data_IF_638981364812
#
_entry.id   IF_638981364812
#
_cell.length_a   1.000
_cell.length_b   1.000
_cell.length_c   1.000
_cell.angle_alpha   90.00
_cell.angle_beta   90.00
_cell.angle_gamma   90.00
#
_symmetry.space_group_name_H-M   'P 1'
#
loop_
_entity.id
_entity.type
_entity.pdbx_description
1 polymer ?
#
# COMPACT_ATOMS: atom_id res chain seq x y z
N UNK A 1 -2.37 4.21 -16.82
CA UNK A 1 -3.54 4.48 -17.04
C UNK A 1 -4.89 3.81 -16.90
N UNK A 2 -5.29 3.13 -18.18
CA UNK A 2 -6.03 2.41 -18.60
C UNK A 2 -6.39 1.14 -17.68
N UNK A 3 -5.25 0.18 -17.71
CA UNK A 3 -4.95 -1.18 -16.69
C UNK A 3 -5.82 -0.48 -15.16
N UNK A 4 -5.21 0.52 -14.54
CA UNK A 4 -5.21 0.92 -13.23
C UNK A 4 -6.78 0.97 -13.50
N UNK A 5 -7.29 1.97 -14.32
CA UNK A 5 -8.84 2.55 -14.46
C UNK A 5 -9.57 0.75 -14.47
N UNK A 6 -9.16 0.19 -15.53
CA UNK A 6 -10.32 -0.91 -15.38
C UNK A 6 -10.07 -1.76 -14.12
N UNK A 7 -8.96 -1.73 -13.47
CA UNK A 7 -8.80 -2.39 -12.11
C UNK A 7 -9.75 -1.98 -10.44
N UNK A 8 -9.72 -0.26 -10.77
CA UNK A 8 -9.99 0.54 -9.77
C UNK A 8 -11.94 0.27 -10.05
N UNK A 9 -12.52 0.31 -11.38
CA UNK A 9 -13.64 -0.11 -11.67
C UNK A 9 -14.42 -1.58 -11.23
N UNK A 10 -13.17 -2.74 -11.52
CA UNK A 10 -13.51 -4.05 -10.76
C UNK A 10 -13.49 -4.03 -9.43
N UNK A 11 -12.63 -3.27 -8.97
CA UNK A 11 -12.63 -3.32 -7.06
C UNK A 11 -13.85 -2.33 -6.41
N UNK A 12 -14.40 -1.52 -7.16
CA UNK A 12 -15.69 -0.85 -7.02
C UNK A 12 -16.78 -2.04 -7.15
N UNK A 13 -17.22 -2.52 -8.35
CA UNK A 13 -18.04 -3.57 -8.39
C UNK A 13 -17.81 -4.71 -7.18
N UNK A 14 -16.84 -4.70 -6.58
CA UNK A 14 -16.69 -6.00 -5.46
C UNK A 14 -16.45 -4.96 -3.98
N UNK A 15 -17.36 -3.68 -4.04
CA UNK A 15 -16.65 -2.87 -2.53
C UNK A 15 -16.03 -2.96 -2.13
N UNK A 16 -14.66 -2.85 -2.53
CA UNK A 16 -13.76 -3.25 -2.31
C UNK A 16 -12.92 -3.60 -1.25
N UNK A 17 -12.93 -4.88 -1.78
CA UNK A 17 -12.84 -6.49 -1.03
C UNK A 17 -11.39 -6.78 -1.42
N UNK A 18 -11.32 -6.68 -3.02
CA UNK A 18 -10.03 -6.73 -3.88
C UNK A 18 -9.07 -5.47 -3.06
N UNK A 19 -9.32 -4.69 -2.44
CA UNK A 19 -8.12 -3.64 -2.71
C UNK A 19 -6.66 -3.73 -1.68
N UNK A 20 -6.68 -4.77 -0.93
CA UNK A 20 -5.74 -5.46 -0.36
C UNK A 20 -4.84 -6.20 -1.14
N UNK A 21 -5.64 -6.88 -2.01
CA UNK A 21 -4.67 -7.81 -3.09
C UNK A 21 -4.29 -6.89 -3.78
N UNK A 22 -4.85 -5.97 -4.57
CA UNK A 22 -4.52 -4.97 -5.84
C UNK A 22 -3.34 -3.95 -5.73
N UNK A 23 -3.20 -3.95 -4.07
CA UNK A 23 -1.87 -2.90 -4.16
C UNK A 23 -0.84 -3.13 -4.98
N UNK A 24 -0.32 -4.27 -5.08
CA UNK A 24 0.84 -4.68 -5.12
C UNK A 24 0.84 -4.84 -7.23
N UNK A 25 -0.62 -4.65 -7.72
CA UNK A 25 -1.09 -5.26 -8.90
C UNK A 25 -0.72 -3.62 -9.76
N UNK A 26 -1.70 -2.07 -9.08
CA UNK A 26 -1.35 -1.56 -9.06
C UNK A 26 -0.25 -0.53 -9.11
N UNK A 27 0.92 -1.33 -8.15
CA UNK A 27 2.18 -0.51 -8.80
C UNK A 27 3.23 -0.53 -9.60
N UNK A 28 2.79 -1.88 -10.23
CA UNK A 28 3.68 -2.12 -11.48
C UNK A 28 3.39 -1.42 -12.44
N UNK A 29 2.14 -1.19 -13.24
CA UNK A 29 2.27 0.03 -13.91
C UNK A 29 3.14 1.44 -14.04
N UNK A 30 3.19 1.47 -13.20
CA UNK A 30 3.75 2.54 -12.72
C UNK A 30 5.35 2.47 -12.41
N UNK A 31 5.81 1.68 -12.14
CA UNK A 31 7.03 1.13 -11.53
C UNK A 31 7.91 0.72 -12.90
N UNK A 32 7.18 -0.23 -13.60
CA UNK A 32 7.94 0.23 -15.16
C UNK A 32 8.16 0.94 -16.04
N UNK A 33 6.97 1.99 -15.63
CA UNK A 33 6.93 3.25 -16.62
C UNK A 33 8.07 4.47 -15.66
N UNK A 34 8.73 4.20 -14.46
CA UNK A 34 9.58 4.74 -13.91
C UNK A 34 10.61 4.17 -14.15
N UNK A 35 11.14 2.98 -14.29
CA UNK A 35 12.11 1.89 -14.85
C UNK A 35 12.28 2.97 -16.25
N UNK A 36 11.61 2.88 -17.22
CA UNK A 36 12.36 3.37 -18.31
C UNK A 36 11.95 4.87 -18.79
N UNK A 37 11.13 5.66 -18.28
CA UNK A 37 11.26 7.41 -18.41
C UNK A 37 11.92 7.99 -17.33
N UNK A 38 12.13 7.39 -16.03
CA UNK A 38 12.82 7.90 -14.94
C UNK A 38 11.50 8.42 -14.12
N UNK A 39 11.69 9.15 -12.97
CA UNK A 39 10.34 9.21 -11.58
C UNK A 39 10.11 11.06 -12.24
N UNK A 40 10.78 11.77 -13.01
CA UNK A 40 9.84 12.77 -13.58
C UNK A 40 8.67 12.38 -14.43
N UNK A 41 9.44 11.49 -15.46
CA UNK A 41 7.82 11.53 -16.43
C UNK A 41 7.13 10.39 -15.86
N UNK A 42 7.27 9.79 -14.79
CA UNK A 42 6.33 8.85 -14.31
C UNK A 42 5.31 9.49 -13.26
N UNK A 43 5.32 11.00 -13.21
CA UNK A 43 4.32 11.44 -12.35
C UNK A 43 3.19 12.64 -13.23
N UNK A 44 3.69 12.16 -14.50
CA UNK A 44 2.41 12.84 -15.34
C UNK A 44 1.10 11.73 -15.57
N UNK A 45 1.74 10.03 -15.95
CA UNK A 45 0.72 9.03 -15.56
C UNK A 45 0.05 8.77 -14.45
N UNK A 46 1.08 9.15 -13.06
CA UNK A 46 0.95 9.21 -11.20
C UNK A 46 -0.57 9.80 -11.19
N UNK A 47 -0.19 11.23 -12.11
CA UNK A 47 -1.68 12.20 -11.67
C UNK A 47 -2.86 11.58 -12.42
N UNK A 48 -2.59 11.14 -13.90
CA UNK A 48 -3.74 10.81 -14.57
C UNK A 48 -4.33 9.51 -13.67
N UNK A 49 -3.26 7.95 -13.35
CA UNK A 49 -4.07 6.83 -12.51
C UNK A 49 -4.60 7.89 -11.19
N UNK A 50 -4.04 8.80 -10.25
CA UNK A 50 -4.85 9.41 -9.25
C UNK A 50 -6.06 10.27 -9.48
N UNK A 51 -5.96 10.81 -10.63
CA UNK A 51 -7.62 11.52 -11.32
C UNK A 51 -8.48 10.40 -12.05
N UNK A 52 -8.04 9.41 -12.32
CA UNK A 52 -9.11 8.28 -12.52
C UNK A 52 -9.31 7.32 -10.99
N UNK A 53 -9.23 7.31 -10.29
CA UNK A 53 -9.26 6.80 -8.56
C UNK A 53 -9.99 8.14 -8.34
N UNK A 54 -10.28 9.30 -7.96
CA UNK A 54 -11.04 9.95 -7.68
C UNK A 54 -12.21 10.06 -8.22
N UNK A 55 -12.49 9.57 -9.40
CA UNK A 55 -13.67 9.47 -10.48
C UNK A 55 -14.29 7.97 -9.96
N UNK A 56 -13.74 7.20 -9.73
CA UNK A 56 -14.10 5.91 -10.64
C UNK A 56 -14.21 4.96 -9.16
N UNK A 57 -13.12 5.20 -7.88
CA UNK A 57 -13.05 4.42 -6.83
C UNK A 57 -13.72 5.15 -5.60
N UNK A 58 -14.02 3.90 -4.58
CA UNK A 58 -13.92 4.84 -3.01
C UNK A 58 -12.96 5.74 -2.67
N UNK A 59 -13.23 6.51 -1.91
CA UNK A 59 -12.43 7.82 -0.64
C UNK A 59 -11.12 6.60 -0.40
N UNK A 60 -11.36 5.86 0.36
CA UNK A 60 -10.50 4.58 0.65
C UNK A 60 -9.12 4.00 -0.27
N UNK A 61 -9.81 3.94 -1.39
CA UNK A 61 -9.00 3.43 -2.63
C UNK A 61 -8.27 4.63 -3.00
N UNK A 62 -8.25 5.83 -2.91
CA UNK A 62 -7.91 6.85 -3.72
C UNK A 62 -6.32 6.73 -2.53
N UNK A 63 -6.31 6.93 -1.41
CA UNK A 63 -5.35 6.46 -0.56
C UNK A 63 -4.36 5.49 -0.76
N UNK A 64 -5.01 4.23 -0.98
CA UNK A 64 -4.24 2.68 -1.24
C UNK A 64 -3.64 2.97 -2.49
N UNK A 65 -4.22 3.57 -3.42
CA UNK A 65 -3.79 4.35 -4.83
C UNK A 65 -2.42 4.70 -4.85
N UNK A 66 -2.46 6.06 -3.94
CA UNK A 66 -1.58 7.10 -3.89
C UNK A 66 -0.25 6.46 -3.20
N UNK A 67 -0.40 5.50 -2.02
CA UNK A 67 0.42 4.74 -1.63
C UNK A 67 1.47 3.94 -2.29
N UNK A 68 0.29 2.66 -3.42
CA UNK A 68 0.89 1.97 -4.16
C UNK A 68 2.11 2.64 -5.32
N UNK A 69 1.39 3.85 -6.00
CA UNK A 69 2.15 4.81 -6.81
C UNK A 69 3.45 5.34 -6.41
N UNK A 70 3.72 5.67 -5.14
CA UNK A 70 4.48 6.58 -4.64
C UNK A 70 5.85 5.27 -4.16
N UNK A 71 4.77 4.10 -4.27
CA UNK A 71 6.07 2.98 -3.50
C UNK A 71 6.16 2.25 -5.19
N UNK A 72 5.83 2.30 -6.20
CA UNK A 72 6.26 2.15 -7.21
C UNK A 72 7.01 2.75 -7.97
N UNK A 73 6.66 4.07 -8.03
CA UNK A 73 8.18 5.13 -7.78
C UNK A 73 9.47 5.28 -7.56
N UNK A 74 8.97 4.81 -6.39
CA UNK A 74 10.34 4.80 -5.52
C UNK A 74 11.12 3.54 -5.75
N UNK A 75 10.64 2.69 -5.72
CA UNK A 75 11.11 1.21 -5.87
C UNK A 75 11.67 1.19 -7.84
N UNK A 76 10.96 1.83 -8.58
CA UNK A 76 11.44 1.49 -9.89
C UNK A 76 12.52 3.06 -9.76
N UNK A 77 12.64 3.98 -9.64
CA UNK A 77 13.95 4.74 -9.45
C UNK A 77 14.70 3.97 -8.81
N UNK A 78 14.94 3.40 -7.62
CA UNK A 78 16.33 2.63 -7.40
C UNK A 78 16.43 1.52 -8.03
N UNK A 79 15.23 0.91 -9.13
CA UNK A 79 15.85 -0.17 -9.66
C UNK A 79 17.13 0.58 -11.22
N UNK A 80 16.22 1.59 -11.65
CA UNK A 80 17.16 2.79 -12.57
C UNK A 80 18.06 3.07 -12.44
N UNK A 81 18.27 3.55 -11.02
CA UNK A 81 19.76 3.73 -10.14
C UNK A 81 20.47 2.94 -10.05
N UNK A 82 20.39 1.41 -10.18
CA UNK A 82 21.05 0.72 -9.66
C UNK A 82 21.63 0.11 -8.12
N UNK A 83 20.32 0.69 -7.13
CA UNK A 83 20.38 0.50 -6.05
C UNK A 83 20.66 -1.18 -5.60
N UNK A 84 21.71 -1.50 -4.41
CA UNK A 84 21.37 -2.58 -4.30
C UNK A 84 20.26 -3.48 -3.52
N UNK A 85 19.86 -4.44 -4.01
CA UNK A 85 18.82 -4.51 -3.40
C UNK A 85 17.71 -3.98 -2.16
N UNK A 86 18.87 -4.94 -1.43
CA UNK A 86 18.96 -4.73 0.12
C UNK A 86 18.34 -3.20 0.32
N UNK A 87 19.23 -2.25 -0.31
CA UNK A 87 19.01 -0.55 0.03
C UNK A 87 17.30 -0.30 -0.84
N UNK A 88 17.08 -0.66 -1.73
CA UNK A 88 15.80 -0.72 -2.37
C UNK A 88 15.05 -0.96 -1.53
N UNK A 89 14.62 -2.38 -1.24
CA UNK A 89 13.89 -3.18 -0.39
C UNK A 89 13.38 -3.00 0.93
N UNK A 90 14.33 -1.95 1.85
CA UNK A 90 14.42 -1.44 2.79
C UNK A 90 13.71 0.32 2.36
N UNK A 91 14.14 0.97 1.55
CA UNK A 91 13.59 2.13 1.49
C UNK A 91 12.44 2.51 1.12
N UNK A 92 12.08 1.11 0.29
CA UNK A 92 10.35 0.90 0.05
C UNK A 92 9.51 0.33 1.09
N UNK A 93 10.05 -0.64 1.95
CA UNK A 93 9.75 -1.19 3.23
C UNK A 93 9.30 0.15 4.31
N UNK A 94 10.22 1.12 4.49
CA UNK A 94 9.67 1.77 5.22
C UNK A 94 8.54 3.23 4.40
N UNK A 95 8.60 3.40 3.21
CA UNK A 95 7.18 4.16 2.74
C UNK A 95 6.67 3.40 3.14
N UNK A 96 6.36 2.15 2.52
CA UNK A 96 4.91 1.49 2.54
C UNK A 96 4.21 1.43 4.24
N UNK A 97 5.65 1.16 5.04
CA UNK A 97 4.96 1.30 6.48
C UNK A 97 4.42 2.77 6.97
N UNK A 98 4.88 3.58 6.42
CA UNK A 98 4.97 5.27 6.85
C UNK A 98 3.35 5.42 6.51
N UNK A 99 3.59 5.28 4.70
CA UNK A 99 2.04 5.64 4.20
C UNK A 99 0.94 4.69 4.77
N UNK A 100 1.05 3.36 5.51
CA UNK A 100 0.18 3.18 6.66
C UNK A 100 -0.38 3.58 7.80
N UNK A 101 0.71 3.81 8.16
CA UNK A 101 0.29 4.90 9.38
C UNK A 101 0.03 6.42 8.97
N UNK A 102 0.50 7.14 8.19
CA UNK A 102 -0.69 8.49 7.63
C UNK A 102 -1.89 7.90 7.21
N UNK A 103 -2.67 6.80 6.42
CA UNK A 103 -3.55 6.19 6.11
C UNK A 103 -4.13 6.36 7.02
N UNK A 104 -3.91 5.67 8.35
CA UNK A 104 -4.64 5.27 9.52
C UNK A 104 -5.18 6.40 10.29
N UNK A 105 -3.97 7.82 10.38
CA UNK A 105 -4.63 9.01 11.23
C UNK A 105 -5.53 9.68 10.29
N UNK A 106 -5.37 9.69 8.77
CA UNK A 106 -6.11 10.57 7.80
C UNK A 106 -7.44 9.54 8.06
N UNK A 107 -8.08 8.03 7.79
CA UNK A 107 -9.19 7.60 7.99
C UNK A 107 -10.02 8.21 9.02
N UNK A 108 -9.19 8.41 10.51
CA UNK A 108 -9.69 8.70 11.71
C UNK A 108 -10.10 10.08 11.87
N UNK A 109 -9.12 11.08 11.06
CA UNK A 109 -9.36 12.80 10.91
C UNK A 109 -10.24 13.10 9.82
N UNK A 110 -11.01 12.44 8.76
CA UNK A 110 -11.23 12.93 7.36
C UNK A 110 -12.24 11.93 7.46
N UNK A 111 -12.48 10.63 7.42
CA UNK A 111 -13.93 9.78 8.13
C UNK A 111 -14.67 9.54 9.16
N UNK A 112 -13.86 10.34 10.19
CA UNK A 112 -14.55 10.02 11.47
C UNK A 112 -14.38 8.50 12.50
N UNK A 113 -13.34 7.98 11.56
CA UNK A 113 -13.17 6.71 12.57
C UNK A 113 -12.58 6.71 13.87
N UNK A 114 -13.40 6.58 14.85
CA UNK A 114 -12.75 6.56 16.22
C UNK A 114 -12.30 5.22 16.70
N UNK A 115 -10.82 5.11 16.50
CA UNK A 115 -9.76 3.69 17.10
C UNK A 115 -10.71 3.77 18.61
N UNK A 116 -11.29 3.91 19.22
CA UNK A 116 -12.22 3.87 20.63
C UNK A 116 -12.71 3.05 20.19
N UNK A 117 -13.77 3.14 18.75
CA UNK A 117 -14.82 1.93 18.91
C UNK A 117 -14.23 0.76 18.63
N UNK A 118 -13.20 0.52 18.18
CA UNK A 118 -12.15 -0.77 18.08
C UNK A 118 -12.10 -1.30 18.84
N UNK A 119 -11.05 -0.83 19.80
CA UNK A 119 -10.75 -0.93 21.52
C UNK A 119 -12.07 -1.60 22.05
N UNK A 120 -13.23 -0.35 22.28
CA UNK A 120 -14.36 -0.99 22.85
C UNK A 120 -15.03 -2.82 22.12
N UNK A 121 -14.77 -2.60 21.06
CA UNK A 121 -15.68 -4.03 20.55
C UNK A 121 -14.74 -5.30 20.55
N UNK A 122 -13.30 -4.87 20.66
CA UNK A 122 -12.07 -5.84 20.94
C UNK A 122 -12.10 -6.31 22.62
N UNK A 123 -12.84 -5.10 23.44
CA UNK A 123 -12.62 -5.46 24.83
C UNK A 123 -13.88 -6.35 24.96
N UNK A 124 -14.74 -6.09 24.36
CA UNK A 124 -16.23 -7.23 24.42
C UNK A 124 -16.17 -8.65 24.02
N UNK A 125 -14.73 -8.90 22.81
CA UNK A 125 -14.98 -10.23 22.78
C UNK A 125 -13.68 -10.58 23.86
N UNK A 126 -12.84 -9.89 23.95
CA UNK A 126 -11.40 -10.35 25.04
C UNK A 126 -12.80 -10.83 26.67
N UNK A 127 -13.57 -9.87 26.60
CA UNK A 127 -14.50 -10.68 27.75
C UNK A 127 -15.34 -11.29 27.60
N UNK A 128 -15.64 -11.51 26.26
CA UNK A 128 -16.50 -13.06 26.11
C UNK A 128 -15.52 -13.95 26.34
N UNK A 129 -14.37 -13.89 25.83
CA UNK A 129 -12.94 -15.39 26.21
C UNK A 129 -12.44 -15.48 27.57
N UNK A 130 -12.76 -14.58 28.51
CA UNK A 130 -12.30 -14.58 30.04
C UNK A 130 -11.05 -14.08 30.09
N UNK A 131 -10.44 -13.43 29.59
CA UNK A 131 -9.10 -12.61 29.38
C UNK A 131 -9.25 -11.17 29.83
N UNK A 132 -9.38 -10.80 31.23
CA UNK A 132 -9.08 -10.05 31.67
C UNK A 132 -7.48 -9.19 31.66
N UNK A 133 -7.52 -7.89 31.13
CA UNK A 133 -6.20 -7.34 30.65
C UNK A 133 -6.29 -5.89 31.57
N UNK A 134 -5.73 -5.20 32.67
CA UNK A 134 -5.63 -4.57 33.13
C UNK A 134 -5.30 -2.87 32.12
N UNK A 135 -4.36 -3.42 30.76
CA UNK A 135 -4.26 -2.30 29.62
C UNK A 135 -4.23 -2.54 28.94
N UNK A 136 -6.16 -2.74 28.41
CA UNK A 136 -6.06 -3.27 27.11
C UNK A 136 -6.20 -2.36 25.68
N UNK A 137 -6.57 -1.13 25.97
CA UNK A 137 -5.50 -0.45 24.97
C UNK A 137 -4.42 0.09 24.73
N UNK A 138 -3.48 -0.57 25.59
CA UNK A 138 -1.97 -0.44 24.90
C UNK A 138 -2.06 -1.49 24.27
N UNK A 139 -2.30 -2.85 24.50
CA UNK A 139 -2.08 -4.23 24.15
C UNK A 139 -2.83 -4.07 22.57
N UNK A 140 -3.53 -3.65 22.31
CA UNK A 140 -4.28 -3.73 21.09
C UNK A 140 -3.57 -2.81 20.65
N UNK A 141 -2.89 -1.15 20.74
CA UNK A 141 -2.43 -0.24 20.14
C UNK A 141 -1.21 -1.05 19.99
N UNK A 142 -0.40 -2.04 20.55
CA UNK A 142 1.01 -2.51 20.31
C UNK A 142 0.73 -3.55 19.06
N UNK A 143 -0.23 -4.33 19.25
CA UNK A 143 -0.59 -5.35 18.08
C UNK A 143 -1.12 -5.11 16.82
N UNK A 144 -1.45 -3.82 16.84
CA UNK A 144 -2.30 -3.24 15.46
C UNK A 144 -0.64 -2.63 14.65
N UNK A 145 0.48 -1.97 15.73
CA UNK A 145 1.64 -1.87 15.08
C UNK A 145 2.43 -2.70 14.67
N UNK A 146 2.48 -3.98 15.24
CA UNK A 146 3.05 -5.03 15.30
C UNK A 146 2.67 -5.46 13.52
N UNK A 147 0.80 -5.60 13.58
CA UNK A 147 0.54 -6.40 12.41
C UNK A 147 0.79 -5.38 11.19
N UNK A 148 0.83 -4.16 11.21
CA UNK A 148 1.16 -3.42 10.61
C UNK A 148 2.84 -3.15 9.87
N UNK A 149 3.46 -3.40 10.81
CA UNK A 149 5.07 -3.65 10.58
C UNK A 149 4.79 -4.98 9.84
N UNK A 150 4.16 -6.22 9.77
CA UNK A 150 4.24 -7.19 9.54
C UNK A 150 3.65 -6.97 8.02
N UNK A 151 2.37 -6.64 7.66
CA UNK A 151 1.99 -5.97 6.54
C UNK A 151 2.77 -5.09 5.01
N UNK A 152 3.43 -4.50 6.02
CA UNK A 152 4.21 -3.86 5.57
C UNK A 152 5.74 -4.30 4.74
N UNK A 153 5.99 -4.91 5.46
CA UNK A 153 7.47 -5.79 5.02
C UNK A 153 6.78 -6.90 4.08
N UNK A 154 5.77 -7.95 4.82
CA UNK A 154 4.97 -8.99 3.31
C UNK A 154 4.56 -8.23 1.66
N UNK A 155 3.99 -7.11 2.28
CA UNK A 155 3.69 -6.24 0.67
C UNK A 155 4.98 -5.59 0.16
N UNK A 156 6.44 -5.26 0.90
CA UNK A 156 7.58 -4.76 0.04
C UNK A 156 7.93 -5.88 -0.51
N UNK A 157 7.87 -7.47 0.32
CA UNK A 157 8.62 -8.61 -0.10
C UNK A 157 7.71 -8.90 -1.83
N UNK A 158 6.34 -9.00 -1.73
CA UNK A 158 5.94 -9.53 -2.67
C UNK A 158 5.86 -8.06 -3.85
N UNK A 159 6.10 -7.35 -3.63
CA UNK A 159 6.14 -5.88 -4.63
C UNK A 159 7.89 -6.16 -5.51
N UNK A 160 8.26 -6.53 -4.55
CA UNK A 160 10.19 -7.01 -4.99
C UNK A 160 10.22 -8.64 -5.82
N UNK A 161 9.30 -9.07 -4.86
CA UNK A 161 8.94 -10.93 -5.58
C UNK A 161 8.76 -10.63 -7.14
N UNK A 162 7.78 -9.93 -7.56
CA UNK A 162 6.95 -9.86 -8.71
C UNK A 162 7.40 -9.11 -9.45
N UNK A 163 8.05 -7.62 -8.94
CA UNK A 163 9.01 -6.77 -9.97
C UNK A 163 10.13 -7.54 -10.20
N UNK A 164 10.58 -8.40 -9.71
CA UNK A 164 12.12 -9.37 -9.90
C UNK A 164 11.21 -10.13 -11.75
N UNK A 165 10.50 -10.86 -11.05
CA UNK A 165 9.62 -11.78 -12.21
C UNK A 165 9.73 -11.02 -13.55
N UNK A 166 8.46 -9.68 -13.31
CA UNK A 166 8.20 -9.08 -14.34
C UNK A 166 9.25 -8.52 -15.36
N UNK A 167 10.56 -7.76 -14.33
CA UNK A 167 11.78 -7.13 -15.75
C UNK A 167 12.48 -8.07 -15.78
N UNK A 168 12.69 -9.70 -15.28
CA UNK A 168 13.36 -10.49 -16.08
C UNK A 168 12.26 -11.12 -17.64
N UNK A 169 11.14 -11.11 -17.33
CA UNK A 169 10.27 -11.45 -18.54
C UNK A 169 10.43 -9.93 -19.40
N UNK A 170 10.77 -9.11 -19.11
CA UNK A 170 10.88 -7.72 -20.05
C UNK A 170 12.09 -7.40 -20.51
N UNK A 171 12.90 -8.68 -20.09
CA UNK A 171 14.28 -8.42 -20.53
C UNK A 171 15.39 -7.32 -20.19
N UNK A 172 14.76 -6.57 -18.91
CA UNK A 172 14.97 -5.80 -18.21
C UNK A 172 16.18 -5.88 -17.31
N UNK A 173 17.69 -5.59 -17.74
CA UNK A 173 18.79 -6.02 -16.51
C UNK A 173 18.45 -5.67 -14.95
N UNK A 174 18.33 -6.42 -14.48
CA UNK A 174 17.96 -6.49 -13.04
C UNK A 174 18.94 -6.89 -12.09
N UNK A 175 19.78 -6.18 -11.77
CA UNK A 175 20.96 -6.57 -10.50
C UNK A 175 20.60 -7.89 -9.59
#
# INVERSE_FOLDING_TARGET
VAIVGLLLLLNRQFAGIIEYAMYWILSFPILVYTIKYGWKGAMIPAAAMMAEAFMLSLPTTVFYLASALLCGILYGHGVKKHWPNGVNLLITGILTFLSYLITMVLFATVFGYDPNEDIQIAEQLIQIFGFAHENLAQVILFYTLLLSVVTAILQTICVHLLAMMLLTRLHIPTQ
#
